data_IF_581280138894
#
_entry.id   IF_581280138894
#
_cell.length_a   1.000
_cell.length_b   1.000
_cell.length_c   1.000
_cell.angle_alpha   90.00
_cell.angle_beta   90.00
_cell.angle_gamma   90.00
#
_symmetry.space_group_name_H-M   'P 1'
#
loop_
_entity.id
_entity.type
_entity.pdbx_description
1 polymer ?
#
# COMPACT_ATOMS: atom_id res chain seq x y z
N UNK A 1 19.83 -37.34 -57.54
CA UNK A 1 20.17 -36.37 -56.93
C UNK A 1 19.03 -35.46 -56.24
N UNK A 2 18.70 -35.32 -55.66
CA UNK A 2 17.94 -34.70 -54.69
C UNK A 2 18.55 -33.69 -54.09
N UNK A 3 17.89 -32.45 -54.19
CA UNK A 3 18.29 -31.49 -53.51
C UNK A 3 17.12 -31.00 -52.23
N UNK A 4 17.91 -31.17 -50.92
CA UNK A 4 17.39 -30.93 -49.51
C UNK A 4 17.25 -29.50 -49.65
N UNK A 5 16.17 -29.11 -49.52
CA UNK A 5 15.43 -27.82 -49.09
C UNK A 5 15.82 -27.60 -47.63
N UNK A 6 16.32 -26.74 -46.96
CA UNK A 6 16.32 -26.26 -45.77
C UNK A 6 15.57 -25.31 -45.47
N UNK A 7 14.47 -25.28 -44.71
CA UNK A 7 13.53 -23.85 -44.27
C UNK A 7 14.48 -23.03 -43.23
N UNK A 8 14.60 -21.79 -43.90
CA UNK A 8 15.39 -21.01 -42.78
C UNK A 8 13.70 -20.35 -42.02
N UNK A 9 13.72 -20.85 -40.32
CA UNK A 9 12.69 -20.40 -39.13
C UNK A 9 13.52 -18.63 -38.71
N UNK A 10 12.59 -18.04 -39.76
CA UNK A 10 12.44 -16.49 -39.34
C UNK A 10 12.00 -16.36 -37.89
N UNK A 11 13.47 -16.19 -36.53
CA UNK A 11 12.92 -15.74 -35.47
C UNK A 11 12.33 -14.13 -35.32
N UNK A 12 11.24 -13.45 -35.30
CA UNK A 12 10.43 -12.51 -34.81
C UNK A 12 10.60 -12.19 -33.44
N UNK A 13 12.12 -10.98 -33.35
CA UNK A 13 12.12 -10.99 -32.13
C UNK A 13 11.15 -9.62 -32.01
N UNK A 14 10.46 -10.75 -30.82
CA UNK A 14 9.49 -8.70 -30.53
C UNK A 14 10.10 -8.24 -28.81
N UNK A 15 10.95 -7.24 -29.95
CA UNK A 15 11.46 -6.30 -29.15
C UNK A 15 9.69 -5.77 -28.19
N UNK A 16 9.89 -6.77 -26.77
CA UNK A 16 8.61 -6.33 -26.17
C UNK A 16 9.49 -4.75 -25.21
N UNK A 17 9.08 -3.57 -25.16
CA UNK A 17 9.68 -2.23 -24.92
C UNK A 17 9.54 -2.47 -23.44
N UNK A 18 10.43 -2.06 -22.88
CA UNK A 18 10.78 -1.83 -21.50
C UNK A 18 10.41 -0.60 -20.95
N UNK A 19 9.24 -0.91 -20.38
CA UNK A 19 8.33 0.31 -19.93
C UNK A 19 9.02 0.92 -18.72
N UNK A 20 9.58 2.26 -19.44
CA UNK A 20 10.50 3.41 -18.57
C UNK A 20 9.19 3.61 -17.70
N UNK A 21 9.32 3.06 -16.40
CA UNK A 21 8.71 3.49 -15.21
C UNK A 21 9.08 5.20 -14.64
N UNK A 22 8.91 6.10 -14.57
CA UNK A 22 9.36 7.40 -14.08
C UNK A 22 9.41 7.39 -13.01
N UNK A 23 10.48 6.83 -12.31
CA UNK A 23 10.71 6.69 -10.81
C UNK A 23 10.98 7.90 -10.47
N UNK A 24 9.54 8.34 -9.66
CA UNK A 24 9.67 8.93 -8.92
C UNK A 24 10.59 8.82 -7.53
N UNK A 25 11.48 10.07 -6.78
CA UNK A 25 12.59 9.88 -6.36
C UNK A 25 12.39 10.00 -4.66
N UNK A 26 12.42 8.32 -4.48
CA UNK A 26 11.78 8.05 -3.18
C UNK A 26 12.40 8.57 -1.73
N UNK A 27 14.07 7.90 -2.01
CA UNK A 27 14.65 7.95 -1.23
C UNK A 27 15.71 10.21 -1.44
N UNK A 28 16.57 9.99 -0.17
CA UNK A 28 16.83 11.62 -0.44
C UNK A 28 18.40 11.57 -1.51
N UNK A 29 17.98 12.94 -2.02
CA UNK A 29 19.06 12.91 -3.37
C UNK A 29 20.75 12.54 -2.74
N UNK A 30 21.19 11.57 -3.66
CA UNK A 30 22.23 10.99 -3.62
C UNK A 30 22.60 9.70 -2.68
N UNK A 31 21.05 9.64 -2.12
CA UNK A 31 21.47 8.35 -1.12
C UNK A 31 21.06 7.21 -1.49
N UNK A 32 21.31 5.87 -1.11
CA UNK A 32 21.34 4.71 -1.61
C UNK A 32 19.43 4.33 -1.46
N UNK A 33 18.77 4.15 -2.71
CA UNK A 33 17.20 3.49 -2.26
C UNK A 33 17.44 2.59 -2.27
N UNK A 34 17.64 1.17 -2.36
CA UNK A 34 17.71 0.05 -1.53
C UNK A 34 18.46 -0.50 -1.32
N UNK A 35 17.79 -1.76 0.00
CA UNK A 35 19.02 -2.71 0.35
C UNK A 35 18.10 -3.97 -0.24
N UNK A 36 19.08 -4.89 -0.80
CA UNK A 36 18.29 -6.14 -1.58
C UNK A 36 17.38 -5.89 -2.63
N UNK A 37 16.02 -6.33 -2.20
CA UNK A 37 14.74 -5.99 -3.09
C UNK A 37 13.68 -5.33 -2.00
N UNK A 38 14.24 -4.62 -1.40
CA UNK A 38 13.60 -3.73 -0.17
C UNK A 38 13.55 -2.22 -0.70
N UNK A 39 12.93 -1.30 -1.14
CA UNK A 39 12.83 -0.10 -1.20
C UNK A 39 13.15 0.79 0.34
N UNK A 40 13.81 1.64 0.51
CA UNK A 40 14.30 2.54 1.28
C UNK A 40 13.71 4.22 0.81
N UNK A 41 12.13 4.33 1.19
CA UNK A 41 12.22 5.93 1.33
C UNK A 41 12.65 6.68 2.48
N UNK A 42 13.17 7.77 1.91
CA UNK A 42 12.80 9.04 3.19
C UNK A 42 11.34 8.74 4.01
N UNK A 43 11.91 8.89 4.96
CA UNK A 43 12.77 9.29 5.83
C UNK A 43 13.57 8.46 6.24
N UNK A 44 13.37 7.40 6.35
CA UNK A 44 14.49 5.86 6.36
C UNK A 44 15.70 6.41 5.15
N UNK A 45 16.69 5.53 5.66
CA UNK A 45 17.83 5.95 4.38
C UNK A 45 19.13 5.14 5.51
N UNK A 46 20.20 4.95 4.36
CA UNK A 46 21.08 3.96 4.76
C UNK A 46 22.61 4.99 4.44
N UNK A 47 23.69 5.02 5.67
CA UNK A 47 24.40 5.96 5.84
C UNK A 47 24.01 7.16 5.89
N UNK A 48 25.14 7.87 6.90
CA UNK A 48 25.24 9.35 7.67
C UNK A 48 24.49 10.32 6.57
N UNK A 49 24.08 11.30 6.95
CA UNK A 49 22.97 12.11 6.43
C UNK A 49 21.93 11.74 5.18
N UNK A 50 21.87 10.71 5.27
CA UNK A 50 20.49 9.93 4.51
C UNK A 50 19.24 9.45 5.00
N UNK A 51 18.90 9.27 6.72
CA UNK A 51 17.66 9.54 7.01
C UNK A 51 17.20 10.61 8.08
N UNK A 52 16.28 10.85 8.17
CA UNK A 52 15.78 11.92 9.40
C UNK A 52 16.16 12.07 10.30
N UNK A 53 16.14 11.05 11.04
CA UNK A 53 16.76 11.14 12.36
C UNK A 53 17.04 9.34 12.83
N UNK A 54 18.52 9.49 13.40
CA UNK A 54 18.52 7.96 14.39
C UNK A 54 18.03 6.55 14.10
N UNK A 55 16.56 6.91 14.53
CA UNK A 55 15.27 6.15 14.40
C UNK A 55 15.06 5.20 13.06
N UNK A 56 14.77 6.38 12.17
CA UNK A 56 15.36 5.92 11.16
C UNK A 56 16.58 5.79 9.98
N UNK A 57 17.46 5.07 10.93
CA UNK A 57 18.94 4.59 10.04
C UNK A 57 18.64 3.12 10.16
N UNK A 58 18.69 2.77 8.66
CA UNK A 58 18.90 1.48 8.16
C UNK A 58 20.21 0.77 7.77
N UNK A 59 20.86 -0.51 8.42
CA UNK A 59 21.88 -1.14 8.33
C UNK A 59 21.28 -2.18 7.28
N UNK A 60 21.90 -2.02 5.88
CA UNK A 60 22.15 -2.92 4.75
C UNK A 60 23.24 -3.92 5.01
N UNK A 61 22.99 -5.19 5.75
CA UNK A 61 24.25 -6.14 5.50
C UNK A 61 24.01 -6.78 4.39
N UNK A 62 25.13 -6.76 4.23
CA UNK A 62 26.00 -7.77 2.45
C UNK A 62 25.99 -9.21 3.15
N UNK A 63 25.39 -9.51 2.74
CA UNK A 63 25.43 -11.14 3.40
C UNK A 63 26.52 -12.23 2.44
N UNK A 64 26.36 -12.28 0.70
CA UNK A 64 27.54 -12.40 -0.18
C UNK A 64 26.78 -12.58 -1.27
N UNK A 65 27.18 -13.02 -2.27
CA UNK A 65 26.92 -12.95 -3.36
C UNK A 65 25.93 -13.61 -4.05
N UNK A 66 25.33 -14.81 -3.54
CA UNK A 66 24.22 -15.65 -2.96
C UNK A 66 23.31 -15.51 -2.66
N UNK A 67 23.41 -14.33 -1.38
CA UNK A 67 22.11 -14.07 -0.74
C UNK A 67 21.38 -12.73 -1.00
N UNK A 68 20.56 -12.09 -0.46
CA UNK A 68 19.98 -10.81 -0.75
C UNK A 68 20.69 -10.15 0.27
N UNK A 69 20.95 -8.62 0.26
CA UNK A 69 21.41 -7.99 1.53
C UNK A 69 20.12 -7.59 2.28
N UNK A 70 20.01 -7.77 3.21
CA UNK A 70 18.88 -7.73 4.42
C UNK A 70 19.14 -6.22 5.16
N UNK A 71 18.25 -5.65 5.25
CA UNK A 71 17.65 -4.19 5.82
C UNK A 71 17.35 -4.92 7.31
N UNK A 72 18.08 -3.64 8.13
CA UNK A 72 17.64 -4.22 9.68
C UNK A 72 17.34 -2.33 10.33
N UNK A 73 16.16 -2.22 10.83
CA UNK A 73 16.20 -0.66 11.85
C UNK A 73 17.26 -0.59 12.69
N UNK A 74 18.57 0.02 12.80
CA UNK A 74 19.63 0.38 13.18
C UNK A 74 19.31 0.24 14.45
N UNK A 75 19.05 1.27 14.95
CA UNK A 75 18.28 1.05 16.78
C UNK A 75 17.40 0.21 17.31
N UNK A 76 16.80 -0.83 16.82
CA UNK A 76 16.11 -2.05 17.63
C UNK A 76 16.48 -3.36 16.89
N UNK A 77 17.54 -3.59 16.19
CA UNK A 77 18.53 -4.38 15.44
C UNK A 77 17.01 -5.27 14.81
N UNK A 78 15.79 -4.96 14.42
CA UNK A 78 15.10 -5.37 13.70
C UNK A 78 14.75 -5.85 12.15
N UNK A 79 14.51 -6.77 11.51
CA UNK A 79 14.76 -6.87 10.25
C UNK A 79 13.74 -6.36 9.23
N UNK A 80 14.00 -5.44 8.54
CA UNK A 80 12.93 -4.91 7.55
C UNK A 80 12.77 -5.70 6.42
N UNK A 81 11.18 -5.99 6.22
CA UNK A 81 10.52 -6.40 5.27
C UNK A 81 10.07 -5.70 4.10
N UNK A 82 9.60 -4.92 4.82
CA UNK A 82 8.80 -3.68 3.82
C UNK A 82 8.49 -2.70 4.29
N UNK A 83 8.55 -1.23 3.58
CA UNK A 83 8.21 0.19 4.37
C UNK A 83 7.54 0.55 3.31
N UNK A 84 6.22 0.93 3.57
CA UNK A 84 5.12 1.61 3.30
C UNK A 84 4.78 3.00 3.59
N UNK A 85 5.49 3.94 2.27
CA UNK A 85 4.94 5.73 2.60
C UNK A 85 3.56 5.52 3.02
N UNK A 86 2.53 5.39 1.90
CA UNK A 86 1.14 5.33 1.62
C UNK A 86 0.28 4.74 3.34
N UNK A 87 0.50 3.87 3.59
CA UNK A 87 0.52 3.44 5.28
C UNK A 87 1.00 4.29 6.01
N UNK A 88 2.21 4.75 5.93
CA UNK A 88 2.67 4.90 7.04
C UNK A 88 3.32 4.06 8.16
N UNK A 89 3.70 2.99 7.74
CA UNK A 89 4.08 1.83 7.88
C UNK A 89 5.47 1.05 7.66
N UNK A 90 6.12 -0.01 8.26
CA UNK A 90 7.17 -0.65 8.13
C UNK A 90 6.75 -1.98 8.88
N UNK A 91 6.64 -2.93 8.22
CA UNK A 91 7.25 -4.39 8.69
C UNK A 91 8.05 -4.80 8.55
N UNK A 92 8.75 -5.36 9.75
CA UNK A 92 9.58 -6.30 10.20
C UNK A 92 9.02 -7.37 11.06
N UNK A 93 10.65 -7.96 11.05
CA UNK A 93 10.72 -9.48 12.27
C UNK A 93 10.85 -8.65 13.71
N UNK A 94 9.84 -9.38 14.70
CA UNK A 94 9.72 -9.58 15.79
C UNK A 94 10.16 -10.87 16.53
N UNK A 95 10.91 -10.78 17.66
CA UNK A 95 11.17 -11.92 18.02
C UNK A 95 10.15 -12.37 18.97
N UNK A 96 10.09 -13.86 19.10
CA UNK A 96 8.99 -14.50 19.87
C UNK A 96 9.77 -14.71 21.41
N UNK A 97 8.64 -14.59 22.38
CA UNK A 97 8.73 -14.71 23.46
C UNK A 97 8.72 -16.13 24.25
N UNK A 98 9.61 -16.97 24.50
CA UNK A 98 9.24 -18.62 25.23
C UNK A 98 9.81 -18.60 26.38
N UNK A 99 9.01 -19.67 26.94
CA UNK A 99 9.18 -20.59 27.93
C UNK A 99 9.43 -22.25 27.80
N UNK A 100 10.13 -22.67 28.22
CA UNK A 100 10.31 -24.43 28.64
C UNK A 100 10.45 -24.70 27.05
N UNK A 101 10.66 -24.16 26.70
CA UNK A 101 11.32 -24.24 24.76
C UNK A 101 13.08 -24.45 24.71
N UNK A 102 13.10 -25.95 23.73
CA UNK A 102 14.38 -26.39 23.89
C UNK A 102 14.79 -25.37 22.64
N UNK A 103 16.13 -25.46 22.44
CA UNK A 103 16.41 -24.35 21.10
C UNK A 103 16.61 -22.87 21.00
N UNK A 104 15.81 -21.90 22.36
CA UNK A 104 15.58 -20.88 22.11
C UNK A 104 16.41 -19.99 22.57
N UNK A 105 16.99 -19.28 21.98
CA UNK A 105 17.96 -18.19 22.89
C UNK A 105 17.11 -17.20 24.10
N UNK A 106 17.61 -16.58 24.77
CA UNK A 106 17.38 -15.55 25.37
C UNK A 106 16.25 -14.91 24.85
N UNK A 107 15.31 -14.46 25.88
CA UNK A 107 13.86 -13.46 25.57
C UNK A 107 14.05 -12.24 25.52
N UNK A 108 14.07 -11.89 24.08
CA UNK A 108 14.76 -10.26 23.45
C UNK A 108 13.42 -9.43 24.37
N UNK A 109 13.26 -8.23 24.87
CA UNK A 109 12.40 -7.63 24.79
C UNK A 109 12.39 -6.13 23.70
N UNK A 110 11.33 -5.75 23.31
CA UNK A 110 11.92 -4.59 22.75
C UNK A 110 11.03 -3.71 23.29
N UNK A 111 12.03 -1.83 23.29
CA UNK A 111 11.70 -1.13 23.93
C UNK A 111 11.92 0.30 22.85
N UNK A 112 10.99 0.37 22.69
CA UNK A 112 10.77 1.89 21.03
C UNK A 112 10.16 3.16 21.58
N UNK A 113 10.43 3.24 23.47
CA UNK A 113 9.41 4.22 23.82
C UNK A 113 10.38 5.56 23.62
N UNK A 114 9.41 6.32 23.05
CA UNK A 114 10.16 7.43 22.62
C UNK A 114 10.63 7.69 21.50
N UNK A 115 10.43 6.94 20.37
CA UNK A 115 10.58 6.50 19.62
C UNK A 115 9.58 7.11 18.30
N UNK A 116 9.83 7.45 17.01
CA UNK A 116 8.79 7.75 16.32
C UNK A 116 7.46 6.17 15.99
N UNK A 117 8.31 5.08 16.65
CA UNK A 117 7.49 3.93 16.02
C UNK A 117 6.46 3.70 17.35
N UNK A 118 5.18 2.78 16.75
CA UNK A 118 4.17 2.07 17.61
C UNK A 118 3.84 0.96 16.78
N UNK A 119 3.51 -0.20 17.39
CA UNK A 119 2.96 -1.43 17.18
C UNK A 119 1.52 -1.26 16.45
N UNK A 120 1.53 -1.33 15.41
CA UNK A 120 0.29 -1.06 14.40
C UNK A 120 -1.06 -1.83 15.13
N UNK A 121 -2.67 -1.25 15.30
CA UNK A 121 -3.38 -1.50 15.26
C UNK A 121 -3.95 -3.23 14.34
N UNK A 122 -3.18 -2.98 13.37
CA UNK A 122 -3.18 -4.44 12.63
C UNK A 122 -3.12 -5.49 13.12
N UNK A 123 -2.07 -5.39 14.05
CA UNK A 123 -1.48 -6.77 15.06
C UNK A 123 -2.34 -7.11 16.10
N UNK A 124 -1.73 -8.73 16.53
CA UNK A 124 -2.37 -9.01 17.56
C UNK A 124 -1.55 -9.69 18.53
N UNK A 125 -1.77 -9.64 19.80
CA UNK A 125 -0.93 -10.50 20.79
C UNK A 125 -1.32 -11.85 20.97
N UNK A 126 -0.75 -12.82 20.65
CA UNK A 126 -1.08 -14.02 20.78
C UNK A 126 0.20 -15.28 21.39
N UNK A 127 -0.95 -15.87 22.33
CA UNK A 127 0.02 -16.56 23.11
C UNK A 127 -0.70 -18.00 23.01
N UNK A 128 0.76 -18.90 22.83
CA UNK A 128 0.49 -20.64 22.40
C UNK A 128 1.10 -21.60 23.52
N UNK A 129 0.89 -23.12 23.69
CA UNK A 129 1.35 -23.08 24.49
C UNK A 129 -0.02 -23.73 25.95
N UNK A 130 -0.06 -24.96 26.39
CA UNK A 130 -0.72 -25.73 27.39
C UNK A 130 -0.76 -24.74 28.70
N UNK A 131 -1.68 -24.33 29.39
CA UNK A 131 -1.74 -23.87 30.92
C UNK A 131 -1.49 -22.27 30.47
N UNK A 132 -1.29 -21.88 29.19
CA UNK A 132 -0.29 -20.68 28.80
C UNK A 132 -0.60 -19.21 29.87
N UNK A 133 -0.43 -18.60 30.31
CA UNK A 133 -0.90 -17.20 31.02
C UNK A 133 0.34 -16.05 30.60
N UNK A 134 -0.24 -15.57 29.47
CA UNK A 134 0.80 -14.41 28.85
C UNK A 134 0.26 -13.26 29.09
N UNK A 135 1.07 -12.11 29.92
CA UNK A 135 0.73 -11.21 30.19
C UNK A 135 1.56 -9.83 29.49
N UNK A 136 1.15 -8.67 28.93
CA UNK A 136 2.05 -7.59 28.52
C UNK A 136 2.48 -7.18 29.93
N UNK A 137 3.81 -7.08 30.33
CA UNK A 137 4.41 -6.12 31.03
C UNK A 137 4.96 -5.14 30.69
N UNK A 138 5.64 -4.51 31.92
CA UNK A 138 6.40 -2.92 31.34
C UNK A 138 5.16 -1.78 30.17
N UNK A 139 4.45 -2.01 30.66
CA UNK A 139 3.09 -1.30 30.00
C UNK A 139 1.70 -0.70 30.91
N UNK A 140 1.38 0.31 30.65
CA UNK A 140 0.43 0.88 31.87
C UNK A 140 -1.45 0.97 30.97
N UNK A 141 -2.32 0.47 31.69
CA UNK A 141 -1.80 -0.85 32.95
C UNK A 141 -1.85 -1.90 32.46
N UNK A 142 -1.06 -2.73 33.44
CA UNK A 142 -0.54 -4.20 32.96
C UNK A 142 -1.60 -5.41 32.54
N UNK A 143 -2.48 -4.98 32.19
CA UNK A 143 -3.60 -6.02 32.54
C UNK A 143 -3.96 -6.55 31.47
N UNK A 144 -3.07 -5.93 30.01
CA UNK A 144 -3.78 -7.02 28.81
C UNK A 144 -2.52 -8.26 28.71
N UNK A 145 -3.95 -9.32 28.57
CA UNK A 145 -2.65 -10.55 28.37
C UNK A 145 -3.51 -11.36 27.96
N UNK A 146 -3.58 -12.53 27.82
CA UNK A 146 -4.90 -13.68 27.50
C UNK A 146 -4.38 -14.82 28.30
N UNK A 147 -5.23 -16.49 28.60
CA UNK A 147 -4.75 -17.66 29.06
C UNK A 147 -5.48 -19.00 28.00
N UNK A 148 -4.47 -19.55 27.93
CA UNK A 148 -4.82 -20.83 27.14
C UNK A 148 -4.84 -22.19 28.27
N UNK A 149 -6.37 -23.01 27.90
CA UNK A 149 -6.36 -24.06 28.63
C UNK A 149 -5.65 -25.43 27.98
N UNK A 150 -5.34 -26.65 28.45
CA UNK A 150 -5.38 -28.07 28.11
C UNK A 150 -6.58 -28.44 27.95
N UNK A 151 -6.74 -28.68 26.30
CA UNK A 151 -8.14 -29.68 26.46
C UNK A 151 -7.69 -30.57 25.49
N UNK A 152 -8.24 -32.02 25.57
CA UNK A 152 -7.91 -33.10 24.70
C UNK A 152 -8.86 -33.15 23.04
N UNK A 153 -9.84 -31.92 23.34
CA UNK A 153 -11.04 -31.85 22.41
C UNK A 153 -10.55 -31.44 21.51
N UNK A 154 -10.59 -32.16 20.29
CA UNK A 154 -10.79 -31.88 18.72
C UNK A 154 -11.83 -30.86 18.57
N UNK A 155 -13.12 -30.60 18.86
CA UNK A 155 -14.02 -29.81 18.93
C UNK A 155 -13.64 -28.67 18.40
N UNK A 156 -12.99 -28.09 17.61
CA UNK A 156 -12.93 -26.78 17.43
C UNK A 156 -11.44 -26.52 16.17
N UNK A 157 -10.60 -27.93 16.19
CA UNK A 157 -9.97 -28.05 15.06
C UNK A 157 -10.43 -27.62 13.62
N UNK A 158 -11.72 -27.24 13.60
CA UNK A 158 -12.36 -26.65 12.40
C UNK A 158 -12.54 -25.32 12.47
N UNK A 159 -11.42 -24.50 11.67
CA UNK A 159 -11.09 -22.78 11.66
C UNK A 159 -9.72 -22.55 12.66
N UNK A 160 -9.07 -22.04 12.02
CA UNK A 160 -7.58 -21.02 12.14
C UNK A 160 -8.12 -20.29 13.27
N UNK A 161 -8.42 -20.33 14.44
CA UNK A 161 -9.21 -19.55 15.28
C UNK A 161 -8.55 -19.62 17.25
N UNK A 162 -7.44 -18.50 16.83
CA UNK A 162 -6.69 -18.97 18.29
C UNK A 162 -7.94 -18.87 19.99
N UNK A 163 -8.60 -19.53 19.96
CA UNK A 163 -9.09 -19.10 21.31
C UNK A 163 -9.60 -20.14 22.31
N UNK A 164 -8.95 -19.91 22.99
CA UNK A 164 -8.80 -20.40 24.72
C UNK A 164 -8.32 -21.83 24.55
N UNK A 165 -8.47 -22.90 23.15
CA UNK A 165 -7.21 -24.03 24.01
C UNK A 165 -5.92 -24.20 23.17
N UNK A 166 -4.86 -24.60 24.30
CA UNK A 166 -3.53 -24.60 23.79
C UNK A 166 -2.74 -22.87 23.00
N UNK A 167 -3.43 -21.63 22.54
CA UNK A 167 -3.47 -20.97 22.61
C UNK A 167 -4.43 -20.12 22.65
N UNK A 168 -4.45 -18.45 23.03
CA UNK A 168 -5.22 -17.41 22.67
C UNK A 168 -4.66 -16.00 22.42
N UNK A 169 -5.80 -15.11 21.94
CA UNK A 169 -5.43 -14.14 21.23
C UNK A 169 -6.23 -13.07 22.35
N UNK A 170 -5.42 -11.74 22.16
CA UNK A 170 -6.56 -10.02 22.42
C UNK A 170 -5.42 -9.20 21.71
N UNK A 171 -6.39 -8.15 21.50
CA UNK A 171 -5.87 -6.90 21.26
C UNK A 171 -4.88 -6.31 21.73
N UNK A 172 -3.95 -5.33 21.28
CA UNK A 172 -2.57 -4.60 21.70
C UNK A 172 -3.41 -3.18 22.22
N UNK A 173 -3.23 -2.72 22.84
CA UNK A 173 -3.16 -0.93 23.25
C UNK A 173 -2.69 -0.62 22.41
N UNK A 174 -3.54 0.84 21.46
CA UNK A 174 -2.87 1.79 20.96
C UNK A 174 -2.24 2.02 21.41
N UNK A 175 -1.24 2.60 20.64
CA UNK A 175 0.51 3.56 20.87
C UNK A 175 1.16 2.64 21.59
N UNK A 176 0.87 1.58 21.61
CA UNK A 176 2.17 0.17 22.45
C UNK A 176 3.53 0.04 21.41
N UNK A 177 4.56 0.59 22.25
CA UNK A 177 6.14 0.86 22.04
C UNK A 177 6.59 0.12 23.02
N UNK A 178 6.18 -0.76 23.84
CA UNK A 178 7.05 -1.52 24.25
C UNK A 178 6.35 -2.89 23.98
N UNK A 179 7.37 -3.93 23.88
CA UNK A 179 7.15 -5.53 23.79
C UNK A 179 8.15 -6.35 25.05
N UNK A 180 6.85 -6.46 26.01
CA UNK A 180 8.07 -7.82 26.70
C UNK A 180 6.55 -8.49 27.15
N UNK A 181 6.73 -9.75 27.67
CA UNK A 181 5.47 -10.47 28.36
C UNK A 181 5.74 -11.43 29.35
N UNK A 182 5.45 -11.70 30.23
CA UNK A 182 5.91 -12.74 31.33
C UNK A 182 4.49 -13.76 31.20
N UNK A 183 5.22 -15.34 31.06
CA UNK A 183 4.99 -16.40 30.33
C UNK A 183 4.48 -17.21 32.08
N UNK A 184 3.21 -17.71 31.94
CA UNK A 184 3.34 -18.61 33.47
C UNK A 184 1.97 -20.11 33.32
N UNK A 185 1.83 -20.46 34.55
CA UNK A 185 0.59 -20.99 34.42
C UNK A 185 -0.21 -20.46 34.80
N UNK A 186 -1.57 -21.01 34.64
CA UNK A 186 -3.11 -20.89 35.52
C UNK A 186 -2.80 -21.10 37.08
N UNK A 187 -3.53 -20.21 37.74
CA UNK A 187 -3.33 -20.38 39.06
C UNK A 187 -4.37 -21.80 39.52
N UNK A 188 -5.68 -21.73 39.00
CA UNK A 188 -5.94 -23.08 38.95
C UNK A 188 -5.83 -24.21 38.74
N UNK A 189 -4.69 -24.67 38.07
CA UNK A 189 -4.40 -25.82 37.59
C UNK A 189 -3.39 -26.59 38.09
N UNK A 190 -4.48 -27.74 38.92
CA UNK A 190 -3.64 -28.69 39.92
C UNK A 190 -2.44 -28.98 39.57
N UNK A 191 -1.49 -28.82 40.26
CA UNK A 191 0.26 -29.92 39.60
C UNK A 191 -0.40 -30.91 39.67
N UNK A 192 -0.70 -31.69 38.24
CA UNK A 192 -0.88 -33.22 38.13
C UNK A 192 0.78 -33.85 38.34
N UNK A 193 0.71 -34.98 39.61
CA UNK A 193 2.32 -35.35 39.87
C UNK A 193 2.68 -35.95 38.87
N UNK A 194 1.77 -36.61 37.89
CA UNK A 194 1.49 -37.46 36.75
C UNK A 194 1.84 -37.28 35.43
N UNK A 195 1.37 -35.66 34.97
CA UNK A 195 1.60 -34.94 33.95
C UNK A 195 3.20 -34.86 33.54
N UNK A 196 3.73 -35.42 33.22
CA UNK A 196 5.16 -35.66 32.89
C UNK A 196 5.34 -34.90 31.45
N UNK A 197 5.15 -33.55 32.06
CA UNK A 197 6.31 -32.47 31.04
C UNK A 197 5.26 -32.18 29.57
N UNK A 198 4.49 -32.83 28.87
CA UNK A 198 3.59 -32.97 27.78
C UNK A 198 3.11 -31.65 27.33
N UNK A 199 3.44 -30.73 27.37
CA UNK A 199 3.91 -29.46 26.82
C UNK A 199 4.46 -28.13 27.43
N UNK A 200 6.04 -28.24 28.04
CA UNK A 200 6.24 -26.94 28.57
C UNK A 200 6.30 -25.72 27.62
N UNK A 201 6.85 -25.79 26.77
CA UNK A 201 6.52 -25.03 25.66
C UNK A 201 5.84 -23.56 25.28
N UNK A 202 5.78 -22.46 26.07
CA UNK A 202 4.66 -21.32 25.89
C UNK A 202 5.16 -20.36 25.24
N UNK A 203 5.35 -19.80 24.52
CA UNK A 203 5.72 -18.68 23.84
C UNK A 203 4.36 -17.65 23.35
N UNK A 204 5.17 -16.22 23.65
CA UNK A 204 4.18 -14.97 23.77
C UNK A 204 4.84 -14.18 22.13
N UNK A 205 4.18 -13.49 21.28
CA UNK A 205 4.33 -12.62 20.78
C UNK A 205 3.31 -11.59 19.48
N UNK A 206 4.13 -10.41 19.33
CA UNK A 206 3.04 -9.68 18.66
C UNK A 206 3.02 -10.18 17.01
N UNK A 207 2.00 -10.37 16.28
CA UNK A 207 2.02 -10.63 14.62
C UNK A 207 1.22 -9.94 14.04
N UNK A 208 1.19 -9.41 12.59
CA UNK A 208 -0.02 -9.09 12.04
C UNK A 208 -1.03 -10.09 11.19
N UNK A 209 -1.72 -9.34 11.94
CA UNK A 209 -3.58 -10.49 12.17
C UNK A 209 -3.44 -11.15 10.86
N UNK A 210 -3.61 -10.16 9.47
CA UNK A 210 -3.59 -10.59 7.98
C UNK A 210 -2.49 -12.21 8.04
N UNK A 211 -1.53 -11.66 8.42
CA UNK A 211 -0.26 -12.89 7.73
C UNK A 211 -0.19 -14.18 9.08
N UNK A 212 -0.76 -13.76 10.23
CA UNK A 212 -1.00 -15.19 11.26
C UNK A 212 -2.10 -15.80 10.24
N UNK A 213 -3.52 -15.13 9.83
CA UNK A 213 -4.49 -16.01 9.54
C UNK A 213 -4.01 -16.79 8.37
N UNK A 214 -3.25 -16.43 7.52
CA UNK A 214 -3.42 -17.25 6.33
C UNK A 214 -2.19 -18.14 6.54
N UNK A 215 -0.54 -17.82 7.46
CA UNK A 215 0.17 -18.67 7.49
C UNK A 215 -0.01 -19.79 8.56
N UNK A 216 0.03 -19.44 9.74
CA UNK A 216 -0.27 -20.49 10.78
C UNK A 216 -1.45 -21.24 10.86
N UNK A 217 -1.38 -22.78 10.87
CA UNK A 217 -2.31 -23.27 10.38
C UNK A 217 -2.20 -24.15 12.61
N UNK A 218 -1.59 -23.99 12.98
CA UNK A 218 -1.78 -24.15 14.58
C UNK A 218 -0.07 -24.19 15.09
N UNK A 219 -0.16 -24.11 16.69
CA UNK A 219 0.91 -23.83 18.06
C UNK A 219 2.00 -24.45 17.56
N UNK A 220 2.34 -25.53 17.06
CA UNK A 220 3.60 -26.34 16.59
C UNK A 220 4.69 -25.67 15.95
N UNK A 221 3.79 -25.00 14.54
CA UNK A 221 4.41 -24.60 13.60
C UNK A 221 5.16 -23.80 14.20
N UNK A 222 5.10 -22.37 14.99
CA UNK A 222 5.50 -21.48 15.96
C UNK A 222 6.46 -21.80 16.50
N UNK A 223 6.47 -23.09 17.54
CA UNK A 223 6.42 -23.16 18.95
C UNK A 223 8.18 -23.70 18.65
N UNK A 224 8.18 -24.74 17.51
CA UNK A 224 9.49 -25.30 17.28
C UNK A 224 10.52 -24.91 15.93
N UNK A 225 9.73 -24.39 15.21
CA UNK A 225 10.35 -23.68 13.64
C UNK A 225 10.62 -22.18 13.66
N UNK A 226 9.99 -21.17 14.49
CA UNK A 226 9.72 -19.68 14.01
C UNK A 226 10.66 -19.04 15.83
N UNK A 227 11.64 -17.98 14.77
CA UNK A 227 12.46 -17.58 16.04
C UNK A 227 11.75 -16.06 16.00
N UNK A 228 11.01 -15.60 15.17
CA UNK A 228 10.50 -14.08 14.65
C UNK A 228 9.09 -14.29 13.93
N UNK A 229 8.69 -13.47 14.02
CA UNK A 229 7.27 -13.21 13.23
C UNK A 229 7.18 -11.64 12.82
N UNK A 230 6.37 -11.68 11.53
CA UNK A 230 6.23 -10.51 11.09
C UNK A 230 5.27 -9.16 11.72
N UNK A 231 5.70 -8.54 12.12
CA UNK A 231 5.09 -7.03 12.60
C UNK A 231 4.88 -5.83 12.13
N UNK A 232 3.36 -5.22 12.11
CA UNK A 232 3.38 -3.87 11.55
C UNK A 232 3.92 -2.65 12.39
N UNK A 233 4.81 -1.52 12.30
CA UNK A 233 4.95 -0.67 12.97
C UNK A 233 4.36 0.70 12.18
N UNK A 234 3.76 1.30 12.66
CA UNK A 234 3.47 2.71 12.26
C UNK A 234 4.48 3.38 12.67
N UNK A 235 4.81 4.12 12.18
CA UNK A 235 5.57 5.27 12.35
C UNK A 235 4.90 6.71 12.17
N UNK A 236 5.53 7.78 12.93
CA UNK A 236 5.02 8.95 12.18
C UNK A 236 6.22 10.26 12.21
N UNK A 237 6.22 11.16 12.08
CA UNK A 237 7.16 12.63 12.24
C UNK A 237 6.56 13.08 13.38
N UNK A 238 7.52 13.80 13.73
CA UNK A 238 7.30 15.11 15.10
C UNK A 238 7.50 16.16 14.41
N UNK A 239 6.63 17.31 14.33
CA UNK A 239 6.40 18.66 14.18
C UNK A 239 6.79 19.26 15.10
N UNK A 240 7.85 20.48 14.77
CA UNK A 240 8.76 21.39 15.30
C UNK A 240 9.94 20.97 15.40
N UNK A 241 10.58 18.94 15.43
CA UNK A 241 11.47 18.75 15.55
C UNK A 241 11.97 17.81 14.44
N UNK A 242 11.36 17.54 13.73
CA UNK A 242 11.73 16.19 12.57
C UNK A 242 11.02 17.19 11.14
N UNK A 243 10.01 18.24 11.27
CA UNK A 243 9.47 18.61 10.38
C UNK A 243 9.60 20.37 10.85
N UNK A 244 10.45 21.28 9.62
CA UNK A 244 10.86 22.74 10.60
C UNK A 244 9.60 23.63 10.91
N UNK A 245 9.71 24.46 12.01
CA UNK A 245 8.66 25.25 11.53
C UNK A 245 8.46 26.18 10.58
N UNK A 246 7.21 26.44 10.08
CA UNK A 246 7.15 27.41 9.14
C UNK A 246 6.63 26.60 7.96
N UNK A 247 7.32 25.13 7.93
CA UNK A 247 6.28 24.13 7.01
C UNK A 247 4.55 24.22 7.65
N UNK A 248 3.74 24.70 6.09
CA UNK A 248 2.36 24.74 6.56
C UNK A 248 1.51 23.37 7.07
N UNK A 249 1.26 23.29 8.39
CA UNK A 249 0.23 22.40 8.76
C UNK A 249 -1.15 22.27 8.69
N UNK A 250 -1.84 21.51 7.75
CA UNK A 250 -3.18 21.58 7.28
C UNK A 250 -4.23 21.36 8.46
N UNK A 251 -4.60 22.22 9.42
CA UNK A 251 -5.17 22.46 10.18
C UNK A 251 -6.70 23.31 8.99
N UNK A 252 -5.88 23.85 7.79
CA UNK A 252 -6.56 25.10 7.31
C UNK A 252 -6.28 24.90 5.83
N UNK A 253 -6.13 23.96 5.42
CA UNK A 253 -6.20 23.62 3.17
C UNK A 253 -6.96 23.01 3.38
N UNK A 254 -8.25 23.32 2.68
CA UNK A 254 -8.53 22.52 1.61
C UNK A 254 -8.27 22.62 0.22
N UNK A 255 -7.22 23.20 0.27
CA UNK A 255 -6.17 24.30 -0.50
C UNK A 255 -4.88 24.09 -1.04
N UNK A 256 -4.13 22.95 -0.83
CA UNK A 256 -2.97 22.27 -1.52
C UNK A 256 -3.69 21.27 -2.44
N UNK A 257 -3.55 21.11 -3.63
CA UNK A 257 -3.65 19.95 -4.35
C UNK A 257 -2.97 18.75 -4.06
N UNK A 258 -1.44 18.83 -4.00
CA UNK A 258 -0.73 18.28 -4.35
C UNK A 258 -0.32 17.02 -2.93
N UNK A 259 -0.75 17.50 -1.80
CA UNK A 259 -0.26 17.01 -0.77
C UNK A 259 -1.02 17.26 0.26
N UNK A 260 -1.36 16.15 1.71
CA UNK A 260 -2.10 16.36 2.53
C UNK A 260 -1.26 15.95 3.79
N UNK A 261 -1.21 16.47 5.35
CA UNK A 261 -0.53 16.10 6.14
C UNK A 261 -1.78 15.90 7.30
N UNK A 262 -2.06 15.13 8.36
CA UNK A 262 -2.85 15.15 9.00
C UNK A 262 -1.97 14.65 10.73
N UNK A 263 -2.24 15.31 11.63
CA UNK A 263 -2.03 14.30 13.12
C UNK A 263 -2.23 12.85 12.43
N UNK A 264 -1.92 12.13 12.97
CA UNK A 264 -2.03 10.62 12.86
C UNK A 264 -3.53 10.61 13.95
N UNK A 265 -4.58 10.02 12.55
CA UNK A 265 -5.76 10.20 13.73
C UNK A 265 -5.71 9.32 15.18
N UNK A 266 -5.89 10.12 16.17
CA UNK A 266 -6.19 9.47 17.58
C UNK A 266 -7.24 8.07 16.88
N UNK A 267 -6.83 7.27 17.19
CA UNK A 267 -8.15 6.12 16.69
C UNK A 267 -9.61 6.21 17.24
N UNK A 268 -10.38 7.04 16.62
CA UNK A 268 -11.37 8.04 16.84
C UNK A 268 -12.42 6.50 15.94
N UNK A 269 -12.33 5.87 16.80
CA UNK A 269 -13.28 4.41 17.10
C UNK A 269 -14.49 5.78 17.76
N UNK A 270 -15.02 6.16 17.30
CA UNK A 270 -16.29 6.55 17.53
C UNK A 270 -16.90 4.58 18.39
N UNK A 271 -16.89 4.68 19.69
CA UNK A 271 -16.89 3.38 20.23
C UNK A 271 -16.24 2.89 21.00
N UNK A 272 -15.19 2.74 20.56
CA UNK A 272 -14.35 1.84 21.50
C UNK A 272 -13.58 2.35 22.89
N UNK A 273 -13.93 0.86 23.71
CA UNK A 273 -13.45 1.64 25.11
C UNK A 273 -12.08 0.45 25.10
N UNK A 274 -11.04 1.63 24.55
CA UNK A 274 -9.10 1.06 24.37
C UNK A 274 -8.50 2.40 25.58
N UNK A 275 -7.78 1.73 26.04
CA UNK A 275 -6.82 1.76 27.24
C UNK A 275 -6.00 2.99 26.20
N UNK A 276 -5.66 4.23 26.75
CA UNK A 276 -5.08 5.19 25.96
C UNK A 276 -3.94 5.54 26.73
N UNK A 277 -2.71 5.33 25.92
CA UNK A 277 -1.50 6.26 26.24
C UNK A 277 -1.24 7.21 25.61
N UNK A 278 -2.23 8.35 26.22
CA UNK A 278 -2.76 9.62 26.23
C UNK A 278 -1.67 10.72 25.04
N UNK A 279 -0.43 10.57 25.63
CA UNK A 279 0.85 11.77 25.78
C UNK A 279 1.43 11.79 24.61
N UNK A 280 1.99 10.46 24.15
CA UNK A 280 3.40 10.21 23.63
C UNK A 280 3.17 10.79 21.51
N UNK A 281 2.07 11.73 21.48
CA UNK A 281 2.05 11.99 19.59
C UNK A 281 1.12 13.33 19.94
N UNK A 282 1.29 13.76 20.94
CA UNK A 282 0.69 15.41 20.69
C UNK A 282 1.01 16.14 19.61
N UNK A 283 2.24 16.13 19.16
CA UNK A 283 2.81 17.34 17.83
C UNK A 283 3.34 16.23 16.89
N UNK A 284 2.39 14.36 16.53
CA UNK A 284 3.22 13.94 15.73
C UNK A 284 2.51 14.27 14.52
N UNK A 285 2.55 14.17 13.19
CA UNK A 285 2.13 14.63 12.14
C UNK A 285 2.97 13.24 10.96
N UNK A 286 1.67 12.71 10.17
CA UNK A 286 2.15 12.12 8.94
C UNK A 286 1.48 12.94 7.48
N UNK A 287 1.98 12.63 6.67
CA UNK A 287 1.81 13.28 5.18
C UNK A 287 2.03 12.11 4.02
N UNK A 288 1.24 12.45 3.28
CA UNK A 288 0.97 11.76 1.91
C UNK A 288 0.78 12.77 0.84
N UNK A 289 1.12 12.02 -0.64
CA UNK A 289 0.77 13.25 -1.63
C UNK A 289 -1.22 12.61 -1.91
N UNK A 290 -1.33 13.53 -2.57
CA UNK A 290 -3.00 13.28 -2.86
C UNK A 290 -2.96 12.44 -4.09
N UNK A 291 -4.55 11.59 -4.33
CA UNK A 291 -4.25 11.38 -5.74
C UNK A 291 -4.48 12.35 -6.99
N UNK A 292 -3.55 11.43 -8.01
CA UNK A 292 -2.84 12.48 -9.09
C UNK A 292 -1.72 12.63 -8.54
N UNK A 293 -1.08 12.34 -7.51
CA UNK A 293 -0.01 13.13 -7.18
C UNK A 293 1.28 11.50 -6.92
N UNK A 294 2.57 11.56 -7.46
CA UNK A 294 3.30 10.74 -6.96
C UNK A 294 4.82 11.29 -6.58
N UNK A 295 6.01 10.76 -5.70
CA UNK A 295 6.42 10.84 -4.80
C UNK A 295 6.50 10.82 -3.61
N UNK A 296 7.61 11.52 -2.78
CA UNK A 296 7.52 11.56 -1.37
C UNK A 296 7.25 12.64 -0.41
N UNK A 297 6.40 12.87 0.17
CA UNK A 297 6.18 13.77 0.91
C UNK A 297 6.73 14.58 1.95
N UNK A 298 7.77 13.89 2.24
CA UNK A 298 9.17 14.14 3.50
C UNK A 298 10.66 15.16 2.18
N UNK A 299 10.54 14.77 1.26
CA UNK A 299 11.46 15.39 0.35
C UNK A 299 11.47 17.22 -0.02
N UNK A 300 12.01 17.69 -0.10
CA UNK A 300 12.07 19.10 -0.98
C UNK A 300 11.40 18.93 -2.19
N UNK A 301 11.22 18.33 -2.99
CA UNK A 301 10.04 18.17 -4.13
C UNK A 301 9.19 17.86 -3.99
N UNK A 302 8.94 16.76 -3.05
CA UNK A 302 7.58 16.73 -2.38
C UNK A 302 7.03 15.47 -3.34
N UNK A 303 5.53 15.98 -3.34
CA UNK A 303 4.41 15.30 -3.99
C UNK A 303 4.06 16.16 -5.72
N UNK A 304 4.50 15.43 -6.73
CA UNK A 304 4.52 16.38 -8.49
C UNK A 304 3.37 15.22 -8.78
N UNK A 305 2.56 16.41 -9.59
CA UNK A 305 1.57 15.96 -10.80
C UNK A 305 1.60 14.47 -11.47
N UNK A 306 0.92 13.71 -11.42
CA UNK A 306 1.28 12.67 -12.23
C UNK A 306 0.61 12.75 -13.50
N UNK A 307 1.58 12.95 -14.77
CA UNK A 307 1.16 13.24 -16.33
C UNK A 307 0.26 11.99 -16.92
N UNK A 308 -0.95 11.56 -16.37
CA UNK A 308 -1.42 10.06 -16.72
C UNK A 308 -1.42 10.04 -18.38
N UNK A 309 -1.44 11.70 -19.40
CA UNK A 309 -1.55 11.61 -20.53
C UNK A 309 0.23 10.91 -21.44
N UNK A 310 1.23 11.12 -20.21
CA UNK A 310 2.24 9.66 -20.51
C UNK A 310 2.32 8.72 -20.75
N UNK A 311 1.31 8.29 -19.56
CA UNK A 311 1.60 6.59 -18.97
C UNK A 311 0.49 5.89 -20.05
N UNK A 312 1.02 4.98 -21.01
CA UNK A 312 -0.05 4.45 -21.19
C UNK A 312 -0.87 3.36 -20.97
N UNK A 313 -2.19 3.09 -21.14
CA UNK A 313 -3.00 2.73 -19.99
C UNK A 313 -4.22 3.40 -19.02
N UNK A 314 -3.39 4.38 -18.64
CA UNK A 314 -3.94 5.47 -17.20
C UNK A 314 -5.20 6.07 -17.95
N UNK A 315 -4.74 7.22 -18.90
CA UNK A 315 -6.05 7.72 -19.49
C UNK A 315 -6.91 6.99 -20.75
N UNK A 316 -8.24 7.40 -20.12
CA UNK A 316 -8.96 6.62 -21.09
C UNK A 316 -9.60 7.48 -22.20
N UNK A 317 -8.93 8.64 -22.58
CA UNK A 317 -9.46 9.68 -24.05
C UNK A 317 -8.94 8.53 -24.87
N UNK A 318 -10.06 8.69 -25.87
CA UNK A 318 -10.29 7.93 -27.28
C UNK A 318 -11.12 8.47 -28.47
N UNK A 319 -10.89 7.83 -29.31
CA UNK A 319 -11.60 8.41 -30.77
C UNK A 319 -11.13 9.98 -31.05
N UNK A 320 -11.45 11.38 -31.24
CA UNK A 320 -11.80 12.35 -31.33
C UNK A 320 -10.79 12.73 -30.33
N UNK A 321 -10.77 12.79 -29.36
CA UNK A 321 -10.35 13.34 -28.20
C UNK A 321 -8.62 12.92 -28.10
N UNK A 322 -7.81 14.63 -27.25
CA UNK A 322 -6.71 14.74 -27.15
C UNK A 322 -6.41 14.23 -25.67
N UNK A 323 -5.66 13.74 -25.13
CA UNK A 323 -5.25 13.79 -23.65
C UNK A 323 -4.30 14.88 -23.39
N UNK A 324 -4.97 16.08 -21.88
CA UNK A 324 -4.64 17.31 -21.77
C UNK A 324 -3.94 16.93 -19.90
N UNK A 325 -2.69 17.11 -19.69
CA UNK A 325 -2.71 16.79 -18.29
C UNK A 325 -3.09 18.28 -17.23
N UNK A 326 -3.52 17.78 -16.63
CA UNK A 326 -3.62 18.89 -15.67
C UNK A 326 -3.67 18.49 -14.18
N UNK A 327 -3.22 19.56 -13.22
CA UNK A 327 -2.79 19.01 -11.77
C UNK A 327 -3.80 18.32 -10.77
N UNK A 328 -3.88 17.30 -10.99
CA UNK A 328 -4.36 15.77 -9.90
C UNK A 328 -4.91 14.95 -10.75
N UNK A 329 -5.08 15.60 -12.19
CA UNK A 329 -5.65 14.84 -13.09
C UNK A 329 -5.69 14.83 -14.71
N UNK A 330 -6.21 13.86 -15.19
CA UNK A 330 -6.07 14.38 -17.05
C UNK A 330 -7.79 14.80 -17.61
N UNK A 331 -7.61 15.47 -18.85
CA UNK A 331 -9.06 15.74 -19.63
C UNK A 331 -8.98 15.46 -21.19
N UNK A 332 -9.72 14.71 -21.45
CA UNK A 332 -9.97 14.48 -22.65
C UNK A 332 -10.17 15.36 -23.53
N UNK A 333 -9.65 16.41 -24.27
CA UNK A 333 -10.22 17.28 -25.51
C UNK A 333 -10.22 17.18 -26.53
N UNK A 334 -11.54 17.76 -27.40
CA UNK A 334 -11.25 17.75 -28.79
C UNK A 334 -10.05 17.60 -29.17
N UNK A 335 -9.84 17.07 -30.32
CA UNK A 335 -8.32 17.05 -31.04
C UNK A 335 -8.87 17.74 -32.36
N UNK A 336 -8.88 19.16 -32.47
CA UNK A 336 -9.28 19.95 -33.69
C UNK A 336 -8.64 19.43 -34.91
N UNK A 337 -7.26 18.92 -34.81
CA UNK A 337 -6.44 18.14 -35.92
C UNK A 337 -7.50 16.87 -36.20
N UNK A 338 -8.16 16.22 -35.60
CA UNK A 338 -8.92 14.75 -35.75
C UNK A 338 -9.96 15.04 -36.74
N UNK A 339 -10.73 15.82 -35.71
CA UNK A 339 -11.98 16.79 -36.59
C UNK A 339 -11.59 17.93 -37.64
N UNK A 340 -10.54 17.75 -37.78
CA UNK A 340 -10.51 18.46 -39.46
C UNK A 340 -10.22 18.21 -39.89
N UNK A 341 -9.24 17.00 -40.00
CA UNK A 341 -9.43 15.71 -41.26
C UNK A 341 -10.60 15.31 -41.61
N UNK A 342 -11.32 14.84 -40.65
CA UNK A 342 -12.46 13.90 -40.32
C UNK A 342 -13.52 14.96 -41.76
N UNK A 343 -13.47 16.30 -41.46
CA UNK A 343 -14.46 17.16 -42.00
C UNK A 343 -13.71 17.21 -43.52
N UNK A 344 -12.64 16.91 -43.93
CA UNK A 344 -11.88 17.07 -45.11
C UNK A 344 -12.20 15.95 -45.72
N UNK A 345 -12.52 14.78 -44.87
CA UNK A 345 -12.59 14.14 -45.57
C UNK A 345 -14.15 13.54 -45.94
N UNK A 346 -14.93 14.06 -45.33
CA UNK A 346 -16.73 14.00 -45.67
C UNK A 346 -16.73 15.06 -47.13
N UNK A 347 -16.09 16.37 -47.02
CA UNK A 347 -15.59 16.76 -48.10
C UNK A 347 -15.81 16.36 -48.82
N UNK A 348 -14.49 15.66 -49.19
CA UNK A 348 -13.69 15.09 -50.11
C UNK A 348 -14.94 13.81 -50.89
N UNK A 349 -15.63 12.89 -49.64
CA UNK A 349 -16.28 12.35 -50.06
C UNK A 349 -17.85 12.71 -51.11
N UNK A 350 -18.30 13.55 -50.30
CA UNK A 350 -19.41 14.24 -50.53
C UNK A 350 -18.79 14.90 -52.32
N UNK A 351 -18.45 15.87 -52.33
CA UNK A 351 -17.40 16.09 -53.82
C UNK A 351 -17.82 14.92 -54.67
N UNK A 352 -16.76 13.23 -54.53
CA UNK A 352 -16.74 12.73 -55.40
C UNK A 352 -18.19 11.95 -55.42
N UNK A 353 -19.11 11.88 -54.25
CA UNK A 353 -20.90 11.80 -55.05
C UNK A 353 -21.46 12.42 -55.88
N UNK A 354 -21.16 13.98 -55.20
CA UNK A 354 -21.56 14.71 -56.29
C UNK A 354 -21.06 14.94 -58.10
N UNK A 355 -19.58 14.52 -57.74
CA UNK A 355 -19.39 14.01 -59.32
C UNK A 355 -20.02 12.85 -59.90
N UNK A 356 -20.11 11.64 -59.26
CA UNK A 356 -20.95 10.60 -59.52
C UNK A 356 -22.57 10.78 -60.06
N UNK A 357 -23.28 12.03 -59.13
CA UNK A 357 -24.38 12.17 -59.39
C UNK A 357 -24.84 13.14 -61.02
N UNK A 358 -23.45 13.97 -61.13
CA UNK A 358 -22.88 14.66 -62.44
C UNK A 358 -23.09 13.64 -63.68
N UNK A 359 -22.58 12.56 -63.16
CA UNK A 359 -22.08 11.26 -64.01
C UNK A 359 -23.62 10.44 -64.38
N UNK A 360 -24.53 10.81 -63.47
CA UNK A 360 -25.45 9.31 -63.12
C UNK A 360 -26.98 10.29 -63.39
N UNK A 361 -27.07 11.56 -64.12
CA UNK A 361 -27.99 12.36 -64.56
C UNK A 361 -28.72 13.29 -65.66
N UNK A 362 -28.89 13.04 -66.30
CA UNK A 362 -29.05 14.39 -67.54
C UNK A 362 -30.47 15.46 -67.48
N UNK A 363 -30.36 16.35 -67.22
CA UNK A 363 -30.97 17.56 -67.02
C UNK A 363 -32.04 17.53 -65.89
N UNK A 364 -31.75 18.41 -64.59
CA UNK A 364 -33.09 19.25 -64.15
C UNK A 364 -32.36 20.11 -63.34
N UNK A 365 -33.34 21.03 -62.58
CA UNK A 365 -33.26 22.82 -62.52
C UNK A 365 -32.95 23.26 -61.13
N UNK A 366 -32.47 24.51 -60.89
CA UNK A 366 -32.68 25.09 -59.66
C UNK A 366 -33.81 25.05 -58.96
N UNK A 367 -33.46 24.67 -57.30
CA UNK A 367 -34.08 25.48 -56.01
C UNK A 367 -32.72 25.91 -55.03
N UNK A 368 -32.82 27.46 -54.98
CA UNK A 368 -31.54 28.04 -54.06
C UNK A 368 -32.59 27.86 -52.05
N UNK A 369 -31.30 27.66 -51.41
CA UNK A 369 -31.96 27.80 -49.71
C UNK A 369 -30.97 28.00 -48.71
N UNK A 370 -30.27 28.79 -48.30
CA UNK A 370 -29.14 29.53 -47.25
C UNK A 370 -29.38 28.43 -46.14
N UNK A 371 -28.15 28.06 -45.52
CA UNK A 371 -28.47 27.67 -44.21
C UNK A 371 -28.49 28.93 -42.76
N UNK A 372 -29.10 28.39 -41.75
CA UNK A 372 -29.44 29.09 -40.67
C UNK A 372 -28.56 28.49 -39.91
N UNK A 373 -27.62 29.79 -39.04
CA UNK A 373 -27.08 29.21 -37.58
C UNK A 373 -26.91 28.33 -36.59
N UNK A 374 -26.08 27.56 -35.86
CA UNK A 374 -27.29 27.07 -34.70
C UNK A 374 -25.59 27.23 -32.81
N UNK A 375 -26.01 27.98 -32.50
CA UNK A 375 -25.56 28.36 -31.44
C UNK A 375 -25.68 27.11 -30.03
N UNK A 376 -24.70 27.03 -29.85
CA UNK A 376 -24.46 25.28 -28.63
C UNK A 376 -24.02 26.50 -27.16
N UNK A 377 -25.24 26.23 -26.26
CA UNK A 377 -25.14 26.97 -24.97
C UNK A 377 -24.31 25.68 -24.20
N UNK A 378 -23.40 26.01 -22.93
CA UNK A 378 -22.85 25.48 -21.71
C UNK A 378 -23.47 24.61 -21.29
N UNK A 379 -23.24 23.12 -20.91
CA UNK A 379 -23.44 22.08 -20.10
C UNK A 379 -22.37 21.82 -19.10
N UNK A 380 -22.83 21.93 -17.31
CA UNK A 380 -22.17 21.41 -16.69
C UNK A 380 -22.54 19.85 -16.27
N UNK A 381 -22.10 19.12 -15.45
CA UNK A 381 -22.14 17.47 -15.16
C UNK A 381 -21.76 16.60 -15.98
N UNK A 382 -20.32 16.15 -16.17
CA UNK A 382 -20.52 14.87 -15.29
C UNK A 382 -21.17 13.70 -15.32
N UNK A 383 -21.56 13.81 -16.64
CA UNK A 383 -21.80 12.20 -17.58
C UNK A 383 -21.51 12.05 -19.53
N UNK A 384 -20.53 11.35 -19.91
CA UNK A 384 -20.62 11.36 -21.22
C UNK A 384 -21.11 10.42 -22.02
N UNK A 385 -22.00 11.31 -23.07
CA UNK A 385 -22.84 10.45 -23.94
C UNK A 385 -22.12 10.11 -24.61
N UNK A 386 -21.75 8.35 -24.68
CA UNK A 386 -21.93 7.39 -25.81
C UNK A 386 -22.92 8.34 -27.40
N UNK A 387 -22.14 8.67 -28.21
CA UNK A 387 -22.71 9.12 -29.19
C UNK A 387 -22.96 7.80 -29.78
N UNK A 388 -24.08 7.58 -29.66
CA UNK A 388 -24.83 6.39 -30.79
C UNK A 388 -25.56 7.64 -32.42
N UNK A 389 -24.62 6.87 -33.50
CA UNK A 389 -25.06 7.62 -34.72
C UNK A 389 -25.93 6.92 -35.46
N UNK A 390 -27.01 6.68 -34.79
CA UNK A 390 -28.55 6.56 -35.88
C UNK A 390 -29.59 7.47 -35.50
N UNK A 391 -30.48 7.32 -36.62
CA UNK A 391 -31.73 8.15 -36.48
C UNK A 391 -32.01 9.80 -36.71
N UNK A 392 -31.86 10.04 -37.77
CA UNK A 392 -32.92 11.05 -38.04
C UNK A 392 -33.16 11.12 -39.53
N UNK A 393 -33.79 9.99 -39.80
CA UNK A 393 -34.48 9.42 -41.04
C UNK A 393 -36.38 9.09 -40.50
N UNK A 394 -37.37 10.20 -40.78
CA UNK A 394 -38.85 9.52 -40.52
C UNK A 394 -39.74 11.40 -40.17
N UNK A 395 -40.06 11.68 -40.95
CA UNK A 395 -41.46 11.46 -42.02
C UNK A 395 -41.92 12.00 -41.94
N UNK A 396 -42.25 12.86 -43.45
CA UNK A 396 -43.99 13.19 -43.66
C UNK A 396 -43.62 13.26 -45.28
N UNK A 397 -44.87 12.26 -45.83
CA UNK A 397 -46.08 12.31 -46.30
C UNK A 397 -46.26 13.52 -47.81
N UNK A 398 -46.33 13.08 -48.62
CA UNK A 398 -47.54 12.27 -49.49
C UNK A 398 -46.55 11.24 -50.74
#
# INVERSE_FOLDING_TARGET
MIPRSVPLIFFLLFLVPEIATVSSLMAKPNCTETCGNISIPFPFGIGTGCYKNDWFSVDCNKTTAYSPSRAFLSRINMEVLEISLEDSTVRVNSPIISSGCSGRGANISINMTGSPFAFSYSNTFIAMGCDNRALLNQIEPEIVGCTSTCSSSTEGKENSYCCGNNCCQTRIPSSLQVFSASLGNNISSPEDPNDQGSNQCKVAFIVERAWFRNNISGPEEVQYYMQYVPVILDWVMYYGTDIPEGVTLYYDAKNSDAMYCYPPVNSSTSGGWGLRTVTLYSNSITCWCNDGYEGNPYLPDGCTDTDECKIPGVNWCSGMTKCVNVPGLYKCELDKAKITFLRALHAQQSSKELENIRDGVPNAWEIAGTPTSVTIGDFRNGTAPSLDVQALISHETW
#
